data_IF_599454947536
#
_entry.id   IF_599454947536
#
_cell.length_a   1.000
_cell.length_b   1.000
_cell.length_c   1.000
_cell.angle_alpha   90.00
_cell.angle_beta   90.00
_cell.angle_gamma   90.00
#
_symmetry.space_group_name_H-M   'P 1'
#
loop_
_entity.id
_entity.type
_entity.pdbx_description
1 polymer ?
#
# COMPACT_ATOMS: atom_id res chain seq x y z
N UNK A 1 23.06 52.89 38.96
CA UNK A 1 23.19 53.61 37.25
C UNK A 1 22.34 52.81 36.81
N UNK A 2 21.02 53.29 36.86
CA UNK A 2 20.41 54.15 36.11
C UNK A 2 20.58 54.81 34.95
N UNK A 3 19.49 54.01 33.78
CA UNK A 3 18.92 54.79 32.74
C UNK A 3 17.57 54.53 32.83
N UNK A 4 16.46 55.32 32.61
CA UNK A 4 15.23 54.92 32.30
C UNK A 4 14.91 55.79 31.02
N UNK A 5 13.99 54.84 30.50
CA UNK A 5 13.26 55.70 28.90
C UNK A 5 11.91 55.10 28.80
N UNK A 6 11.21 56.30 28.62
CA UNK A 6 9.35 55.72 28.84
C UNK A 6 9.08 55.95 27.31
N UNK A 7 7.80 56.09 27.15
CA UNK A 7 6.80 56.13 26.48
C UNK A 7 6.13 55.51 25.22
N UNK A 8 5.52 54.93 24.42
CA UNK A 8 4.57 55.44 23.14
C UNK A 8 3.75 53.67 23.35
N UNK A 9 2.15 54.15 23.10
CA UNK A 9 1.27 53.80 23.09
C UNK A 9 0.98 53.38 21.39
N UNK A 10 0.00 52.58 21.32
CA UNK A 10 -0.66 52.26 19.86
C UNK A 10 -1.55 50.97 20.19
N UNK A 11 -2.66 50.95 19.41
CA UNK A 11 -3.66 50.01 19.91
C UNK A 11 -3.75 49.11 18.25
N UNK A 12 -3.60 47.84 18.07
CA UNK A 12 -3.83 47.03 17.40
C UNK A 12 -4.57 45.42 17.29
N UNK A 13 -5.95 45.57 17.37
CA UNK A 13 -6.18 45.32 16.16
C UNK A 13 -7.01 44.42 15.53
N UNK A 14 -8.04 43.73 15.57
CA UNK A 14 -8.33 42.56 14.88
C UNK A 14 -8.13 42.12 13.33
N UNK A 15 -7.61 40.89 13.56
CA UNK A 15 -7.73 41.07 11.50
C UNK A 15 -7.37 39.19 11.92
N UNK A 16 -8.09 38.86 10.92
CA UNK A 16 -8.38 37.30 10.52
C UNK A 16 -7.46 36.92 9.45
N UNK A 17 -7.36 35.43 10.00
CA UNK A 17 -7.08 34.43 8.84
C UNK A 17 -5.66 34.06 7.58
N UNK A 18 -4.81 33.43 8.47
CA UNK A 18 -3.84 32.49 7.02
C UNK A 18 -4.28 32.25 6.41
N UNK A 19 -4.62 32.35 4.88
CA UNK A 19 -5.01 31.13 4.07
C UNK A 19 -3.93 31.08 3.15
N UNK A 20 -3.35 29.96 3.03
CA UNK A 20 -2.13 29.52 2.14
C UNK A 20 -2.39 30.18 0.65
N UNK A 21 -1.79 30.74 0.30
CA UNK A 21 -1.96 30.56 -1.96
C UNK A 21 -1.28 29.92 -2.74
N UNK A 22 -2.53 29.22 -3.24
CA UNK A 22 -1.77 27.78 -4.42
C UNK A 22 -0.93 28.78 -5.49
N UNK A 23 -0.43 28.24 -5.96
CA UNK A 23 0.46 28.12 -7.40
C UNK A 23 -0.34 28.86 -8.23
N UNK A 24 0.06 29.76 -8.99
CA UNK A 24 -0.66 30.66 -10.20
C UNK A 24 0.42 29.90 -11.43
N UNK A 25 -0.67 29.18 -12.33
CA UNK A 25 0.29 28.95 -13.50
C UNK A 25 0.90 30.18 -14.36
N UNK A 26 1.97 30.53 -15.13
CA UNK A 26 2.44 31.07 -15.90
C UNK A 26 1.53 31.12 -17.47
N UNK A 27 1.41 32.74 -17.16
CA UNK A 27 0.65 33.05 -18.80
C UNK A 27 -0.58 33.78 -18.87
N UNK A 28 -1.09 34.02 -17.92
CA UNK A 28 -2.24 34.62 -17.98
C UNK A 28 -2.19 37.06 -18.19
N UNK A 29 -1.68 36.86 -19.55
CA UNK A 29 -1.75 38.12 -19.77
C UNK A 29 -2.98 38.87 -19.43
N UNK A 30 -2.65 39.99 -18.67
CA UNK A 30 -3.46 41.15 -18.19
C UNK A 30 -4.66 41.92 -19.12
N UNK A 31 -5.83 41.72 -19.17
CA UNK A 31 -6.56 43.02 -19.46
C UNK A 31 -7.02 44.08 -18.48
N UNK A 32 -6.66 45.31 -18.99
CA UNK A 32 -6.90 46.55 -18.19
C UNK A 32 -8.42 47.01 -18.07
N UNK A 33 -9.37 47.06 -16.96
CA UNK A 33 -10.47 48.02 -17.28
C UNK A 33 -11.85 47.43 -17.12
N UNK A 34 -11.75 47.27 -15.03
CA UNK A 34 -13.28 47.67 -14.52
C UNK A 34 -13.00 48.18 -13.22
N UNK A 35 -13.15 49.50 -13.04
CA UNK A 35 -13.27 49.69 -11.84
C UNK A 35 -14.32 49.79 -11.21
N UNK A 36 -14.48 49.55 -9.62
CA UNK A 36 -15.05 50.19 -8.49
C UNK A 36 -16.37 49.58 -8.33
N UNK A 37 -17.15 49.17 -7.85
CA UNK A 37 -18.52 49.20 -7.19
C UNK A 37 -18.90 48.10 -5.68
N UNK A 38 -19.53 49.31 -5.15
CA UNK A 38 -19.63 48.53 -3.67
C UNK A 38 -21.24 48.12 -3.83
N UNK A 39 -21.56 46.91 -3.13
CA UNK A 39 -22.90 46.81 -2.81
C UNK A 39 -23.39 45.77 -2.20
N UNK A 40 -23.79 45.54 -0.77
CA UNK A 40 -24.61 44.43 -0.13
C UNK A 40 -26.12 43.51 -0.86
N UNK A 41 -25.68 42.48 -0.65
CA UNK A 41 -27.25 41.50 -1.19
C UNK A 41 -26.26 39.79 -1.16
N UNK A 42 -27.56 39.37 -0.52
CA UNK A 42 -28.01 37.99 -0.27
C UNK A 42 -27.89 37.36 -1.59
N UNK A 43 -27.48 36.61 -2.03
CA UNK A 43 -27.95 35.14 -3.26
C UNK A 43 -27.03 34.21 -3.29
N UNK A 44 -27.10 32.78 -3.33
CA UNK A 44 -26.69 32.07 -3.62
C UNK A 44 -26.61 31.74 -4.79
N UNK A 45 -25.41 31.76 -5.71
CA UNK A 45 -26.20 31.49 -7.52
C UNK A 45 -24.46 32.35 -8.11
N UNK A 46 -23.60 31.35 -8.86
CA UNK A 46 -23.20 31.74 -9.60
C UNK A 46 -21.79 31.59 -9.14
N UNK A 47 -21.04 31.20 -8.59
CA UNK A 47 -19.28 31.28 -8.56
C UNK A 47 -19.58 29.83 -9.85
N UNK A 48 -19.84 29.71 -10.82
CA UNK A 48 -19.79 28.51 -12.03
C UNK A 48 -18.09 28.85 -12.83
N UNK A 49 -17.32 28.19 -12.84
CA UNK A 49 -16.07 28.54 -13.11
C UNK A 49 -16.00 29.26 -14.25
N UNK A 50 -15.43 29.69 -14.68
CA UNK A 50 -14.78 30.11 -15.91
C UNK A 50 -14.52 29.46 -17.31
N UNK A 51 -14.56 27.66 -17.08
CA UNK A 51 -13.94 27.18 -18.04
C UNK A 51 -15.26 26.06 -18.38
N UNK A 52 -16.58 26.80 -18.47
CA UNK A 52 -17.25 25.35 -18.98
C UNK A 52 -17.52 26.43 -19.91
N UNK A 53 -16.72 27.22 -20.63
CA UNK A 53 -17.81 27.67 -21.63
C UNK A 53 -17.19 27.03 -23.23
N UNK A 54 -16.00 26.23 -22.95
CA UNK A 54 -16.16 25.37 -24.48
C UNK A 54 -17.18 23.82 -24.48
N UNK A 55 -17.38 23.65 -23.98
CA UNK A 55 -18.14 22.47 -23.37
C UNK A 55 -19.37 22.14 -23.93
N UNK A 56 -20.20 21.03 -24.35
CA UNK A 56 -21.60 21.08 -24.59
C UNK A 56 -22.36 20.98 -23.29
N UNK A 57 -23.34 20.77 -23.71
CA UNK A 57 -24.41 21.47 -22.56
C UNK A 57 -24.45 19.54 -21.40
N UNK A 58 -24.52 18.65 -22.37
CA UNK A 58 -24.39 17.09 -21.39
C UNK A 58 -23.06 17.36 -20.39
N UNK A 59 -21.93 17.69 -21.20
CA UNK A 59 -20.56 17.63 -20.20
C UNK A 59 -20.30 18.66 -19.27
N UNK A 60 -21.03 19.84 -18.95
CA UNK A 60 -21.22 20.48 -18.05
C UNK A 60 -21.93 20.10 -17.09
N UNK A 61 -23.20 19.05 -16.90
CA UNK A 61 -24.33 18.69 -16.31
C UNK A 61 -23.72 17.40 -15.38
N UNK A 62 -22.71 16.80 -16.15
CA UNK A 62 -22.30 15.35 -16.01
C UNK A 62 -20.69 15.62 -14.98
N UNK A 63 -19.87 17.17 -15.04
CA UNK A 63 -19.03 17.38 -14.39
C UNK A 63 -20.07 18.13 -13.08
N UNK A 64 -21.40 18.33 -12.99
CA UNK A 64 -21.71 19.04 -11.98
C UNK A 64 -22.24 17.61 -10.75
N UNK A 65 -22.36 16.96 -11.32
CA UNK A 65 -22.68 15.48 -10.38
C UNK A 65 -21.67 14.92 -10.08
N UNK A 66 -20.46 15.23 -10.92
CA UNK A 66 -19.24 14.20 -10.52
C UNK A 66 -18.11 15.26 -9.37
N UNK A 67 -18.56 16.24 -9.29
CA UNK A 67 -17.88 17.31 -8.36
C UNK A 67 -18.77 17.04 -7.13
N UNK A 68 -19.93 16.66 -6.79
CA UNK A 68 -20.34 16.80 -5.32
C UNK A 68 -19.91 15.66 -4.83
N UNK A 69 -19.61 16.46 -3.27
CA UNK A 69 -19.45 15.34 -2.58
C UNK A 69 -20.02 14.14 -1.80
N UNK A 70 -21.26 14.23 -2.60
CA UNK A 70 -22.33 13.30 -2.06
C UNK A 70 -21.62 12.09 -3.32
N UNK A 71 -21.23 12.17 -3.91
CA UNK A 71 -20.64 11.28 -5.07
C UNK A 71 -19.88 10.14 -4.71
N UNK A 72 -18.72 10.87 -3.77
CA UNK A 72 -17.61 10.79 -3.23
C UNK A 72 -18.00 9.71 -2.30
N UNK A 73 -19.14 9.95 -1.51
CA UNK A 73 -19.35 9.83 -0.42
C UNK A 73 -20.13 8.46 -0.67
N UNK A 74 -21.08 8.46 -1.66
CA UNK A 74 -21.79 7.30 -2.23
C UNK A 74 -20.96 6.19 -2.08
N UNK A 75 -19.93 6.24 -3.59
CA UNK A 75 -18.80 5.57 -3.83
C UNK A 75 -18.17 4.96 -2.59
N UNK A 76 -18.04 5.53 -1.50
CA UNK A 76 -17.12 5.49 -0.07
C UNK A 76 -17.81 4.12 0.84
N UNK A 77 -18.88 4.33 0.62
CA UNK A 77 -20.19 3.29 1.20
C UNK A 77 -20.09 2.08 0.50
N UNK A 78 -20.01 2.26 -0.92
CA UNK A 78 -20.45 1.27 -1.63
C UNK A 78 -19.06 0.32 -1.99
N UNK A 79 -17.87 1.07 -1.88
CA UNK A 79 -16.42 -0.03 -1.24
C UNK A 79 -16.45 -0.64 -0.05
N UNK A 80 -17.50 -0.16 1.12
CA UNK A 80 -17.74 -0.75 2.33
C UNK A 80 -18.32 -1.86 2.42
N UNK A 81 -19.75 -1.74 1.72
CA UNK A 81 -20.30 -2.94 1.37
C UNK A 81 -19.57 -3.82 0.56
N UNK A 82 -18.60 -3.53 -0.52
CA UNK A 82 -18.13 -4.53 -1.40
C UNK A 82 -17.16 -5.27 -0.28
N UNK A 83 -16.30 -4.37 0.65
CA UNK A 83 -15.60 -5.38 1.44
C UNK A 83 -15.97 -6.14 2.64
N UNK A 84 -17.65 -5.81 3.19
CA UNK A 84 -18.56 -6.90 3.95
C UNK A 84 -18.79 -8.21 2.88
N UNK A 85 -19.25 -7.96 1.97
CA UNK A 85 -19.57 -8.58 0.54
C UNK A 85 -18.40 -10.22 0.78
N UNK A 86 -17.25 -9.66 0.54
CA UNK A 86 -15.83 -10.83 0.55
C UNK A 86 -15.79 -11.11 1.46
N UNK A 87 -16.06 -10.47 3.06
CA UNK A 87 -16.39 -11.33 4.60
C UNK A 87 -17.06 -12.52 4.50
N UNK A 88 -18.10 -12.44 3.56
CA UNK A 88 -19.33 -13.43 3.94
C UNK A 88 -19.31 -14.51 3.04
N UNK A 89 -17.48 -14.52 2.10
CA UNK A 89 -17.11 -15.83 1.46
C UNK A 89 -16.63 -17.17 2.43
N UNK A 90 -16.74 -17.84 2.15
CA UNK A 90 -16.20 -19.20 3.03
C UNK A 90 -16.15 -20.38 2.58
N UNK A 91 -15.27 -21.29 3.13
CA UNK A 91 -14.82 -22.34 2.07
C UNK A 91 -15.78 -23.74 1.74
N UNK A 92 -17.31 -23.69 2.22
CA UNK A 92 -18.14 -24.56 2.19
C UNK A 92 -19.42 -23.71 2.13
N UNK A 93 -19.34 -23.07 0.50
CA UNK A 93 -21.05 -22.64 0.27
C UNK A 93 -21.64 -23.06 -0.87
N UNK A 94 -23.04 -23.38 -0.18
CA UNK A 94 -23.95 -24.25 -0.89
C UNK A 94 -23.74 -23.32 -2.84
N UNK A 95 -24.33 -23.82 -3.48
CA UNK A 95 -24.11 -23.56 -5.05
C UNK A 95 -24.90 -22.39 -5.27
N UNK A 96 -26.31 -22.37 -4.12
CA UNK A 96 -27.15 -20.82 -4.76
C UNK A 96 -26.48 -19.61 -3.97
N UNK A 97 -25.74 -19.94 -2.82
CA UNK A 97 -24.78 -18.79 -2.01
C UNK A 97 -23.87 -18.35 -3.17
N UNK A 98 -23.01 -19.17 -3.90
CA UNK A 98 -21.97 -18.85 -4.65
C UNK A 98 -22.61 -17.91 -6.15
N UNK A 99 -23.64 -18.61 -6.67
CA UNK A 99 -24.70 -17.80 -7.82
C UNK A 99 -24.79 -16.38 -7.35
N UNK A 100 -25.44 -16.48 -5.86
CA UNK A 100 -25.75 -15.56 -5.74
C UNK A 100 -24.58 -14.07 -5.23
N UNK A 101 -23.84 -14.49 -4.72
CA UNK A 101 -22.45 -13.47 -4.75
C UNK A 101 -21.96 -13.29 -5.65
N UNK A 102 -21.66 -14.28 -6.84
CA UNK A 102 -21.08 -14.13 -8.41
C UNK A 102 -21.68 -12.78 -8.53
N UNK A 103 -23.57 -13.04 -8.67
CA UNK A 103 -24.25 -11.26 -9.40
C UNK A 103 -23.82 -10.59 -8.67
N UNK A 104 -24.18 -10.42 -6.93
CA UNK A 104 -23.52 -9.19 -6.67
C UNK A 104 -22.11 -8.58 -6.61
N UNK A 105 -20.89 -9.34 -6.67
CA UNK A 105 -19.87 -8.94 -7.42
C UNK A 105 -19.71 -8.29 -8.43
N UNK A 106 -20.27 -8.90 -9.43
CA UNK A 106 -21.15 -8.67 -11.06
C UNK A 106 -21.50 -7.05 -11.11
N UNK A 107 -22.23 -6.84 -9.98
CA UNK A 107 -23.14 -5.83 -9.80
C UNK A 107 -21.55 -4.36 -9.12
N UNK A 108 -21.17 -4.68 -8.44
CA UNK A 108 -20.34 -4.02 -7.97
C UNK A 108 -18.82 -3.40 -8.98
N UNK A 109 -18.61 -4.85 -10.00
CA UNK A 109 -17.85 -3.96 -10.86
C UNK A 109 -18.02 -3.47 -11.59
N UNK A 110 -19.33 -3.59 -12.37
CA UNK A 110 -19.99 -2.57 -12.75
C UNK A 110 -20.93 -1.41 -12.54
N UNK A 111 -21.19 -0.90 -10.87
CA UNK A 111 -21.31 0.08 -10.57
C UNK A 111 -19.41 1.49 -10.88
N UNK A 112 -18.58 0.40 -10.02
CA UNK A 112 -17.29 0.65 -10.25
C UNK A 112 -16.65 1.29 -11.34
N UNK A 113 -17.15 0.39 -12.68
CA UNK A 113 -16.38 0.37 -14.16
C UNK A 113 -17.26 2.29 -14.43
N UNK A 114 -18.62 1.62 -14.03
CA UNK A 114 -19.99 2.89 -14.80
C UNK A 114 -18.55 4.37 -14.07
N UNK A 115 -18.57 4.60 -12.82
CA UNK A 115 -18.14 5.61 -12.07
C UNK A 115 -17.20 6.31 -12.42
N UNK A 116 -15.71 4.99 -12.95
CA UNK A 116 -14.12 5.29 -13.49
C UNK A 116 -14.82 6.17 -14.99
N UNK A 117 -15.81 5.25 -15.63
CA UNK A 117 -16.07 6.15 -16.98
C UNK A 117 -16.66 7.58 -16.88
N UNK A 118 -17.74 7.80 -16.06
CA UNK A 118 -17.97 8.60 -16.03
C UNK A 118 -16.90 9.88 -15.16
N UNK A 119 -16.07 9.42 -14.26
CA UNK A 119 -15.38 10.35 -13.99
C UNK A 119 -13.91 10.46 -15.31
N UNK A 120 -13.88 9.68 -16.25
CA UNK A 120 -12.63 9.73 -17.45
C UNK A 120 -13.58 10.74 -18.06
N UNK A 121 -14.99 10.40 -18.65
CA UNK A 121 -15.61 11.64 -19.70
C UNK A 121 -15.67 13.12 -19.12
N UNK A 122 -15.53 13.49 -17.59
CA UNK A 122 -15.76 14.78 -17.19
C UNK A 122 -14.60 15.34 -16.99
N UNK A 123 -13.42 14.72 -17.13
CA UNK A 123 -12.57 15.24 -16.86
C UNK A 123 -11.25 15.05 -17.83
N UNK A 124 -11.29 14.17 -19.04
CA UNK A 124 -10.80 13.71 -19.87
C UNK A 124 -9.15 13.63 -19.66
N UNK A 125 -8.41 14.09 -20.08
CA UNK A 125 -7.03 14.59 -19.39
C UNK A 125 -6.83 14.59 -18.33
N UNK A 126 -7.24 15.61 -17.80
CA UNK A 126 -7.01 15.83 -16.47
C UNK A 126 -7.19 14.95 -15.39
N UNK A 127 -7.97 13.98 -15.71
CA UNK A 127 -7.80 12.14 -15.14
C UNK A 127 -6.68 11.81 -14.70
N UNK A 128 -5.31 11.76 -16.01
CA UNK A 128 -4.62 10.81 -15.59
C UNK A 128 -3.69 12.20 -14.82
N UNK A 129 -3.57 13.22 -14.41
CA UNK A 129 -2.76 14.09 -13.76
C UNK A 129 -2.76 13.86 -12.02
N UNK A 130 -3.78 13.12 -12.09
CA UNK A 130 -4.42 12.56 -10.47
C UNK A 130 -4.38 11.29 -10.05
N UNK A 131 -2.77 11.09 -9.35
CA UNK A 131 -2.25 9.62 -9.03
C UNK A 131 -3.84 9.23 -8.17
N UNK A 132 -4.64 9.14 -8.01
CA UNK A 132 -5.69 8.98 -7.30
C UNK A 132 -6.49 8.01 -8.42
N UNK A 133 -7.36 9.07 -9.27
CA UNK A 133 -7.76 8.44 -10.00
C UNK A 133 -6.85 7.43 -10.51
N UNK A 134 -6.08 7.60 -11.22
CA UNK A 134 -5.12 6.66 -12.27
C UNK A 134 -4.97 5.15 -10.97
N UNK A 135 -4.80 5.39 -9.94
CA UNK A 135 -5.13 4.12 -8.96
C UNK A 135 -6.20 3.34 -9.16
N UNK A 136 -7.16 4.22 -9.38
CA UNK A 136 -8.99 3.49 -9.14
C UNK A 136 -9.14 3.01 -10.44
N UNK A 137 -8.37 3.78 -11.65
CA UNK A 137 -8.65 2.82 -12.93
C UNK A 137 -7.72 1.69 -13.12
N UNK A 138 -7.10 1.32 -12.93
CA UNK A 138 -5.80 0.57 -12.43
C UNK A 138 -6.60 -0.83 -11.64
N UNK A 139 -7.33 -0.47 -10.27
CA UNK A 139 -8.06 -1.72 -9.50
C UNK A 139 -9.40 -1.76 -10.47
N UNK A 140 -10.08 -0.89 -11.32
CA UNK A 140 -10.86 -1.83 -11.97
C UNK A 140 -10.74 -2.07 -12.97
N UNK A 141 -9.95 -2.19 -13.62
CA UNK A 141 -8.75 -3.09 -14.86
C UNK A 141 -8.75 -4.20 -14.41
N UNK A 142 -8.26 -4.29 -13.33
CA UNK A 142 -7.82 -5.52 -12.57
C UNK A 142 -9.02 -6.44 -11.63
N UNK A 143 -10.04 -5.29 -11.60
CA UNK A 143 -11.35 -6.32 -11.15
C UNK A 143 -12.22 -6.87 -12.34
N UNK A 144 -11.84 -6.62 -13.73
CA UNK A 144 -12.53 -6.93 -14.47
C UNK A 144 -11.53 -8.16 -14.80
N UNK A 145 -10.17 -8.11 -15.29
CA UNK A 145 -9.33 -9.56 -15.98
C UNK A 145 -9.44 -10.76 -13.90
N UNK A 146 -9.68 -9.99 -13.08
CA UNK A 146 -9.47 -10.80 -12.08
C UNK A 146 -11.08 -11.40 -11.76
N UNK A 147 -11.55 -11.63 -12.84
CA UNK A 147 -12.26 -12.58 -13.53
C UNK A 147 -11.66 -14.35 -13.40
N UNK A 148 -10.38 -14.39 -14.02
CA UNK A 148 -9.70 -14.86 -13.76
C UNK A 148 -8.54 -15.11 -12.45
N UNK A 149 -7.66 -14.36 -12.27
CA UNK A 149 -6.97 -13.93 -11.32
C UNK A 149 -7.75 -13.89 -9.75
N UNK A 150 -7.53 -14.72 -8.67
CA UNK A 150 -8.74 -14.65 -7.41
C UNK A 150 -7.61 -13.51 -6.66
N UNK A 151 -6.31 -12.81 -6.69
CA UNK A 151 -5.62 -11.97 -5.88
C UNK A 151 -6.03 -10.63 -6.69
N UNK A 152 -6.74 -9.94 -7.45
CA UNK A 152 -7.40 -9.28 -8.28
C UNK A 152 -8.42 -8.74 -7.40
N UNK A 153 -9.16 -9.40 -6.97
CA UNK A 153 -10.22 -9.28 -5.68
C UNK A 153 -10.08 -8.24 -4.67
N UNK A 154 -8.90 -8.40 -3.79
CA UNK A 154 -7.44 -7.45 -2.89
C UNK A 154 -7.77 -6.23 -3.66
N UNK A 155 -7.22 -5.59 -4.64
CA UNK A 155 -7.58 -4.31 -5.11
C UNK A 155 -8.53 -3.48 -4.74
N UNK A 156 -9.67 -4.02 -4.75
CA UNK A 156 -10.98 -3.45 -4.59
C UNK A 156 -10.98 -2.78 -3.16
N UNK A 157 -10.25 -3.57 -1.78
CA UNK A 157 -10.15 -2.90 -0.52
C UNK A 157 -9.41 -1.44 -0.68
N UNK A 158 -8.13 -1.84 -1.19
CA UNK A 158 -7.50 -0.43 -1.37
C UNK A 158 -7.61 0.63 -1.90
N UNK A 159 -8.85 0.50 -2.35
CA UNK A 159 -9.58 1.69 -2.55
C UNK A 159 -10.04 2.68 -1.41
N UNK A 160 -10.27 1.87 -0.18
CA UNK A 160 -10.80 2.81 0.96
C UNK A 160 -9.43 3.44 1.63
N UNK A 161 -7.85 3.23 1.20
CA UNK A 161 -7.37 4.58 1.16
C UNK A 161 -7.05 5.56 0.51
N UNK A 162 -8.21 5.90 -0.33
CA UNK A 162 -8.06 7.04 -0.83
C UNK A 162 -9.16 8.14 -0.17
N UNK A 163 -10.24 6.97 0.47
CA UNK A 163 -11.20 7.76 1.79
C UNK A 163 -10.02 8.37 3.40
N UNK A 164 -9.19 7.36 3.65
CA UNK A 164 -8.39 7.66 4.89
C UNK A 164 -7.52 8.30 4.89
N UNK A 165 -7.64 9.68 5.28
CA UNK A 165 -6.32 10.70 5.48
C UNK A 165 -5.83 10.15 6.15
N UNK A 166 -5.67 9.49 7.37
CA UNK A 166 -4.72 9.45 8.54
C UNK A 166 -3.85 7.86 7.63
N UNK A 167 -4.38 7.31 6.89
CA UNK A 167 -4.02 5.89 6.38
C UNK A 167 -2.41 6.33 5.48
N UNK A 168 -3.27 7.22 4.59
CA UNK A 168 -2.13 8.52 3.79
C UNK A 168 -1.48 8.56 4.03
N UNK A 169 -0.89 9.55 5.83
CA UNK A 169 -0.28 9.94 6.15
C UNK A 169 1.06 8.95 6.39
N UNK A 170 0.26 7.65 7.11
CA UNK A 170 1.42 6.64 7.90
C UNK A 170 1.73 5.86 6.33
N UNK A 171 1.34 5.85 5.41
CA UNK A 171 2.09 5.48 4.44
C UNK A 171 3.08 6.33 3.49
N UNK A 172 2.46 7.25 3.49
CA UNK A 172 3.65 8.56 3.06
C UNK A 172 4.71 8.50 3.93
N UNK A 173 4.61 8.41 5.09
CA UNK A 173 6.10 8.12 6.35
C UNK A 173 6.35 6.97 6.05
N UNK A 174 5.67 5.62 6.10
CA UNK A 174 6.66 4.45 5.39
C UNK A 174 7.02 4.69 4.36
N UNK A 175 6.75 5.48 2.97
CA UNK A 175 7.44 5.74 2.01
C UNK A 175 8.52 6.67 1.75
N UNK A 176 8.52 7.52 3.11
CA UNK A 176 9.81 8.31 2.87
C UNK A 176 11.06 7.54 3.39
N UNK A 177 10.23 6.60 4.56
CA UNK A 177 11.75 5.54 5.86
C UNK A 177 12.12 4.37 5.05
N UNK A 178 11.54 4.27 3.76
CA UNK A 178 11.85 3.30 2.93
C UNK A 178 13.38 3.26 2.29
N UNK A 179 14.21 4.08 1.77
CA UNK A 179 15.38 4.31 1.60
C UNK A 179 16.17 4.24 2.39
N UNK A 180 16.38 4.33 3.68
CA UNK A 180 16.88 4.00 4.55
C UNK A 180 16.82 2.75 4.97
N UNK A 181 15.55 1.96 4.84
CA UNK A 181 15.12 0.89 5.43
C UNK A 181 15.68 -0.19 4.20
N UNK A 182 16.17 0.25 2.72
CA UNK A 182 16.58 -0.88 2.08
C UNK A 182 18.45 -0.92 2.31
N UNK A 183 18.86 0.05 3.17
CA UNK A 183 20.62 0.29 2.64
C UNK A 183 20.60 -0.36 4.07
N UNK A 184 20.07 -1.00 5.34
CA UNK A 184 20.05 -2.10 6.11
C UNK A 184 19.70 -3.25 6.03
N UNK A 185 18.73 -3.51 4.81
CA UNK A 185 17.80 -4.40 4.32
C UNK A 185 19.03 -5.25 3.71
N UNK A 186 19.45 -4.46 3.08
CA UNK A 186 20.98 -5.07 1.65
C UNK A 186 22.46 -5.16 2.74
N UNK A 187 22.52 -4.88 3.67
CA UNK A 187 23.26 -5.20 4.57
C UNK A 187 23.14 -6.43 5.50
N UNK A 188 22.24 -6.92 6.21
CA UNK A 188 21.41 -7.91 6.61
C UNK A 188 21.44 -8.69 5.21
N UNK A 189 20.78 -8.47 4.19
CA UNK A 189 20.58 -9.58 3.11
C UNK A 189 22.31 -9.94 2.90
N UNK A 190 23.31 -8.97 2.68
CA UNK A 190 24.58 -9.69 2.96
C UNK A 190 25.20 -10.63 3.69
N UNK A 191 24.74 -10.08 4.69
CA UNK A 191 25.15 -11.30 6.52
C UNK A 191 24.70 -12.23 6.16
N UNK A 192 23.20 -12.48 6.05
CA UNK A 192 22.49 -13.61 5.64
C UNK A 192 22.87 -14.38 4.19
N UNK A 193 23.94 -13.95 3.42
CA UNK A 193 24.09 -14.32 2.32
C UNK A 193 25.42 -15.09 2.67
N UNK A 194 26.28 -14.41 3.17
CA UNK A 194 27.37 -14.98 3.94
C UNK A 194 27.27 -16.46 4.51
N UNK A 195 26.28 -15.96 5.66
CA UNK A 195 25.81 -17.05 6.60
C UNK A 195 25.22 -18.50 6.08
N UNK A 196 24.16 -18.87 4.61
CA UNK A 196 24.20 -19.53 3.85
C UNK A 196 25.27 -20.04 3.32
N UNK A 197 26.17 -19.87 2.87
CA UNK A 197 27.03 -20.11 2.37
C UNK A 197 27.98 -21.16 3.34
N UNK A 198 28.23 -20.59 4.13
CA UNK A 198 28.99 -21.10 5.43
C UNK A 198 27.91 -22.37 6.45
N UNK A 199 26.78 -22.22 5.96
CA UNK A 199 25.28 -23.61 6.47
C UNK A 199 25.84 -24.27 5.58
N UNK A 200 25.83 -24.05 3.98
CA UNK A 200 25.57 -25.38 3.46
C UNK A 200 26.77 -25.71 3.39
N UNK A 201 28.47 -25.22 3.62
CA UNK A 201 29.27 -25.99 3.79
C UNK A 201 29.70 -27.07 4.85
N UNK A 202 29.05 -26.21 5.89
CA UNK A 202 28.96 -27.18 7.16
C UNK A 202 28.07 -27.85 7.66
N UNK A 203 26.55 -27.97 7.79
CA UNK A 203 25.58 -28.46 7.90
C UNK A 203 24.36 -28.62 7.06
N UNK A 204 24.94 -29.36 5.67
CA UNK A 204 24.13 -29.65 4.54
C UNK A 204 24.00 -31.26 4.74
N UNK A 205 24.92 -31.96 5.35
CA UNK A 205 24.35 -33.06 5.92
C UNK A 205 24.16 -34.36 7.02
N UNK A 206 23.63 -32.78 8.16
CA UNK A 206 22.94 -32.93 9.57
C UNK A 206 21.85 -33.88 9.54
N UNK A 207 21.85 -34.80 10.44
CA UNK A 207 20.75 -35.80 10.88
C UNK A 207 19.30 -34.65 10.87
N UNK A 208 18.52 -35.27 9.82
CA UNK A 208 16.97 -34.70 10.16
C UNK A 208 16.47 -34.82 11.36
N UNK A 209 15.76 -34.04 11.83
CA UNK A 209 15.02 -34.42 13.13
C UNK A 209 13.90 -32.72 13.23
N UNK A 210 13.32 -32.73 14.41
CA UNK A 210 12.09 -31.59 14.61
C UNK A 210 12.06 -30.58 14.28
N UNK A 211 13.84 -30.09 14.00
CA UNK A 211 13.64 -28.42 13.49
C UNK A 211 14.83 -28.12 11.73
N UNK A 212 14.95 -29.91 11.27
CA UNK A 212 15.47 -29.76 9.94
C UNK A 212 15.09 -30.89 9.38
N UNK A 213 14.07 -30.44 8.04
CA UNK A 213 13.12 -31.27 7.88
C UNK A 213 13.61 -31.04 6.29
N UNK A 214 12.48 -31.60 5.30
CA UNK A 214 12.76 -31.92 3.85
C UNK A 214 12.71 -30.64 3.34
N UNK A 215 12.12 -29.55 3.42
CA UNK A 215 12.08 -27.76 3.69
C UNK A 215 12.50 -27.31 4.34
N UNK A 216 13.40 -27.21 5.52
CA UNK A 216 13.73 -26.47 6.30
C UNK A 216 15.21 -27.15 6.32
N UNK A 217 16.61 -26.89 5.71
CA UNK A 217 17.66 -27.40 5.73
C UNK A 217 18.71 -26.98 5.21
N UNK A 218 19.97 -27.22 5.23
CA UNK A 218 21.29 -26.46 4.77
C UNK A 218 22.03 -26.90 3.63
N UNK A 219 21.09 -28.26 2.79
CA UNK A 219 21.28 -28.95 1.60
C UNK A 219 21.47 -27.88 0.31
N UNK A 220 20.42 -27.08 0.04
CA UNK A 220 20.27 -25.82 -0.80
C UNK A 220 20.68 -24.65 -0.35
N UNK A 221 21.00 -23.66 -1.12
CA UNK A 221 21.31 -22.21 -1.51
C UNK A 221 19.89 -21.89 -0.65
N UNK A 222 19.04 -22.05 -1.29
CA UNK A 222 17.68 -21.56 -0.86
C UNK A 222 16.84 -22.03 0.22
N UNK A 223 17.01 -23.11 0.60
CA UNK A 223 16.44 -23.77 1.80
C UNK A 223 17.11 -23.07 3.03
N UNK A 224 18.95 -23.16 3.05
CA UNK A 224 19.58 -22.27 3.95
C UNK A 224 19.27 -20.46 4.04
N UNK A 225 18.49 -19.86 3.05
CA UNK A 225 18.72 -18.90 3.34
C UNK A 225 17.04 -18.49 4.05
N UNK A 226 16.03 -19.46 3.64
CA UNK A 226 14.88 -19.89 4.54
C UNK A 226 14.71 -20.31 5.98
N UNK A 227 16.01 -21.10 6.06
CA UNK A 227 16.08 -21.15 7.62
C UNK A 227 16.88 -19.66 8.24
N UNK A 228 17.98 -18.83 7.48
CA UNK A 228 18.77 -17.91 8.17
C UNK A 228 17.12 -16.77 8.29
N UNK A 229 16.69 -16.51 7.40
CA UNK A 229 14.97 -15.44 7.39
C UNK A 229 14.47 -16.04 8.36
N UNK A 230 13.94 -17.21 9.39
CA UNK A 230 13.55 -17.78 10.44
C UNK A 230 14.02 -17.21 11.35
N UNK A 231 15.81 -17.60 11.30
CA UNK A 231 16.44 -17.06 12.73
C UNK A 231 16.85 -15.82 12.75
N UNK A 232 16.26 -14.69 11.47
CA UNK A 232 16.65 -12.91 11.53
C UNK A 232 15.66 -13.29 12.95
N UNK A 233 14.44 -13.59 12.41
CA UNK A 233 12.73 -13.36 13.32
C UNK A 233 13.30 -13.80 14.62
N UNK A 234 14.59 -14.18 15.11
CA UNK A 234 14.56 -15.40 16.30
C UNK A 234 13.61 -16.67 16.68
N UNK A 235 13.09 -16.85 15.51
CA UNK A 235 11.92 -18.24 15.53
C UNK A 235 12.01 -19.51 15.13
N UNK A 236 12.60 -20.55 16.04
CA UNK A 236 12.91 -22.00 15.94
C UNK A 236 14.00 -22.10 15.54
N UNK A 237 14.91 -21.05 16.30
CA UNK A 237 16.62 -21.33 16.80
C UNK A 237 17.37 -22.41 17.04
N UNK A 238 16.43 -22.76 18.16
CA UNK A 238 16.33 -23.95 18.86
C UNK A 238 16.23 -25.42 18.37
N UNK A 239 15.10 -25.24 17.88
CA UNK A 239 15.02 -26.36 16.50
C UNK A 239 15.74 -26.62 15.61
N UNK A 240 16.58 -25.89 15.24
CA UNK A 240 17.61 -26.00 13.93
C UNK A 240 18.72 -26.16 14.94
N UNK A 241 19.40 -25.70 15.94
CA UNK A 241 20.64 -25.53 17.26
C UNK A 241 20.65 -27.74 17.37
N UNK A 242 19.52 -27.95 17.84
CA UNK A 242 19.23 -29.25 18.62
C UNK A 242 19.94 -30.30 17.68
N UNK A 243 19.76 -30.73 16.59
CA UNK A 243 20.43 -31.31 15.67
C UNK A 243 21.71 -31.00 15.50
N UNK A 244 22.28 -30.11 15.22
CA UNK A 244 23.54 -29.69 15.15
C UNK A 244 24.42 -29.82 16.37
N UNK A 245 24.02 -30.26 17.35
CA UNK A 245 24.94 -30.05 18.75
C UNK A 245 25.28 -31.80 19.33
N UNK A 246 24.28 -32.51 18.29
CA UNK A 246 24.06 -34.14 18.85
C UNK A 246 25.52 -34.73 18.29
N UNK A 247 26.77 -34.70 19.24
CA UNK A 247 28.19 -34.79 18.61
C UNK A 247 27.71 -36.41 18.58
N UNK A 248 27.31 -37.50 18.63
CA UNK A 248 27.50 -39.23 19.06
C UNK A 248 26.24 -39.80 19.16
N UNK A 249 26.82 -41.06 18.90
CA UNK A 249 25.29 -42.02 18.91
C UNK A 249 24.96 -42.02 20.44
N UNK A 250 23.50 -42.43 20.15
CA UNK A 250 22.76 -42.85 19.52
C UNK A 250 22.22 -41.71 18.41
N UNK A 251 22.34 -40.48 18.13
CA UNK A 251 21.48 -39.79 17.87
C UNK A 251 22.23 -39.58 16.69
N UNK A 252 23.43 -39.35 16.55
CA UNK A 252 23.97 -39.55 15.30
C UNK A 252 25.17 -40.80 14.80
N UNK A 253 25.00 -41.21 13.72
CA UNK A 253 25.92 -42.27 13.32
C UNK A 253 27.44 -42.16 12.31
N UNK A 254 28.18 -42.00 12.85
CA UNK A 254 29.56 -41.02 12.38
C UNK A 254 29.86 -42.14 11.12
N UNK A 255 29.41 -43.28 10.85
CA UNK A 255 30.12 -44.14 9.98
C UNK A 255 28.65 -44.37 8.74
N UNK A 256 27.56 -43.73 8.88
CA UNK A 256 27.06 -43.56 7.77
C UNK A 256 27.13 -42.97 6.56
N UNK A 257 27.46 -43.45 5.08
CA UNK A 257 28.18 -43.15 4.38
C UNK A 257 26.15 -42.88 3.46
N UNK A 258 26.27 -41.27 3.01
CA UNK A 258 25.81 -41.12 2.18
C UNK A 258 26.02 -40.60 1.21
N UNK A 259 25.56 -41.14 -0.06
CA UNK A 259 26.03 -41.71 -1.75
C UNK A 259 27.07 -40.61 -2.47
N UNK A 260 27.09 -39.01 -1.43
CA UNK A 260 28.14 -37.79 -2.08
C UNK A 260 28.36 -37.67 -0.59
N UNK A 261 29.08 -38.32 0.56
CA UNK A 261 29.59 -37.25 1.66
C UNK A 261 29.48 -38.18 2.65
N UNK A 262 30.20 -38.00 3.84
CA UNK A 262 30.64 -38.82 4.36
C UNK A 262 30.94 -38.50 6.10
N UNK A 263 29.84 -37.16 6.17
CA UNK A 263 29.64 -37.00 7.67
C UNK A 263 28.77 -36.17 7.95
N UNK A 264 27.58 -37.36 8.73
CA UNK A 264 26.02 -37.07 9.29
C UNK A 264 26.43 -36.25 10.37
N UNK A 265 27.75 -36.55 11.38
CA UNK A 265 27.85 -35.91 12.07
C UNK A 265 28.40 -34.80 12.66
N UNK A 266 28.30 -33.69 13.19
CA UNK A 266 28.87 -32.36 13.36
C UNK A 266 30.37 -32.82 13.62
N UNK A 267 31.75 -32.90 13.03
CA UNK A 267 32.92 -32.38 14.28
C UNK A 267 32.99 -31.39 14.68
N UNK A 268 33.47 -31.58 16.14
CA UNK A 268 33.84 -30.40 16.61
C UNK A 268 35.09 -29.64 16.48
N UNK A 269 35.79 -29.84 15.36
CA UNK A 269 36.45 -29.82 14.89
C UNK A 269 36.87 -28.45 14.56
N UNK A 270 35.97 -27.39 15.01
CA UNK A 270 35.98 -26.12 14.35
C UNK A 270 35.78 -25.18 15.57
N UNK A 271 35.94 -25.79 16.87
CA UNK A 271 36.09 -24.91 18.07
C UNK A 271 37.79 -25.07 18.70
#
# INVERSE_FOLDING_TARGET
TAANGSFGGGTWGHGKGSTCGAPHPPGASMLPGAAQGRGQGRGAGSFLWPWCAPLPPRSCFIFDIVSKQAFDVSIMILICLNMVTMMVETDDQSLEKVNILHKINMLFVAIFTAECGIKMLALRHYYFTNGWNIFDFVVVILSIVGRVIRLARIGRVLRLIRGAKGIRTLLFALMMSLPALFNIGLLLFLVMFIYAIFGMANFAYVKKEHGIDDMFNFQTFANSMLCLFQITTSAGWDGLLNPILNTGPPYCDPNLKNANATRPCYNEIFL
#
